data_IF_863969345174
#
_entry.id   IF_863969345174
#
_cell.length_a   1.000
_cell.length_b   1.000
_cell.length_c   1.000
_cell.angle_alpha   90.00
_cell.angle_beta   90.00
_cell.angle_gamma   90.00
#
_symmetry.space_group_name_H-M   'P 1'
#
loop_
_entity.id
_entity.type
_entity.pdbx_description
1 polymer ?
#
# COMPACT_ATOMS: atom_id res chain seq x y z
N UNK A 1 5.69 -8.90 -29.52
CA UNK A 1 6.89 -8.91 -28.50
C UNK A 1 5.61 -9.36 -26.73
N UNK A 2 6.55 -9.70 -26.10
CA UNK A 2 5.74 -10.10 -24.92
C UNK A 2 5.52 -9.06 -23.94
N UNK A 3 4.82 -8.48 -23.61
CA UNK A 3 4.79 -7.43 -22.65
C UNK A 3 4.90 -8.11 -20.72
N UNK A 4 6.54 -7.24 -20.83
CA UNK A 4 6.78 -7.41 -19.42
C UNK A 4 5.53 -6.99 -18.53
N UNK A 5 4.81 -8.38 -17.49
CA UNK A 5 4.16 -7.80 -16.75
C UNK A 5 5.25 -7.00 -15.42
N UNK A 6 4.60 -6.08 -15.11
CA UNK A 6 5.33 -5.35 -13.49
C UNK A 6 5.32 -6.10 -12.72
N UNK A 7 6.31 -6.51 -11.55
CA UNK A 7 6.04 -7.30 -10.92
C UNK A 7 5.57 -6.68 -9.58
N UNK A 8 5.97 -5.59 -9.67
CA UNK A 8 5.32 -5.04 -8.21
C UNK A 8 4.01 -4.95 -7.97
N UNK A 9 3.19 -4.68 -9.15
CA UNK A 9 1.59 -4.91 -9.47
C UNK A 9 1.24 -6.14 -9.31
N UNK A 10 2.09 -6.87 -9.26
CA UNK A 10 1.69 -8.48 -9.70
C UNK A 10 1.65 -8.57 -8.06
N UNK A 11 2.78 -8.61 -7.35
CA UNK A 11 3.15 -8.97 -6.26
C UNK A 11 2.04 -8.02 -5.18
N UNK A 12 1.44 -6.43 -5.76
CA UNK A 12 0.57 -6.19 -4.66
C UNK A 12 -0.87 -6.63 -4.82
N UNK A 13 -1.07 -7.35 -5.98
CA UNK A 13 -2.26 -7.87 -6.48
C UNK A 13 -2.82 -8.78 -5.18
N UNK A 14 -1.51 -9.65 -5.72
CA UNK A 14 -1.22 -11.02 -5.01
C UNK A 14 -1.62 -10.92 -3.25
N UNK A 15 -0.86 -9.67 -2.53
CA UNK A 15 -0.99 -8.97 -1.13
C UNK A 15 -2.11 -9.04 -1.00
N UNK A 16 -3.17 -8.18 -1.68
CA UNK A 16 -4.25 -7.58 -1.27
C UNK A 16 -5.72 -8.30 -1.17
N UNK A 17 -5.33 -9.53 -2.72
CA UNK A 17 -6.54 -10.79 -2.67
C UNK A 17 -6.19 -12.16 -0.93
N UNK A 18 -4.93 -11.79 -0.47
CA UNK A 18 -4.70 -12.69 0.54
C UNK A 18 -5.47 -12.27 1.95
N UNK A 19 -5.43 -10.64 1.97
CA UNK A 19 -5.95 -10.13 2.75
C UNK A 19 -7.07 -9.87 2.98
N UNK A 20 -7.66 -9.48 1.62
CA UNK A 20 -9.43 -9.67 1.68
C UNK A 20 -9.55 -11.02 2.01
N UNK A 21 -8.94 -12.27 1.67
CA UNK A 21 -9.71 -13.21 2.34
C UNK A 21 -9.63 -13.58 3.60
N UNK A 22 -8.78 -12.54 3.89
CA UNK A 22 -8.64 -12.82 5.65
C UNK A 22 -9.54 -11.52 6.26
N UNK A 23 -10.19 -10.99 5.83
CA UNK A 23 -11.61 -10.47 5.98
C UNK A 23 -10.97 -9.13 5.86
N UNK A 24 -10.10 -8.50 5.92
CA UNK A 24 -9.27 -6.92 5.67
C UNK A 24 -9.60 -6.25 4.98
N UNK A 25 -9.94 -4.49 5.60
CA UNK A 25 -10.06 -3.79 4.45
C UNK A 25 -9.84 -3.16 3.74
N UNK A 26 -9.81 -3.39 2.03
CA UNK A 26 -8.30 -3.05 1.26
C UNK A 26 -8.95 -1.94 0.67
N UNK A 27 -7.70 -0.61 -0.05
CA UNK A 27 -8.34 -0.16 -1.18
C UNK A 27 -6.42 0.28 -1.57
N UNK A 28 -6.51 0.18 -2.70
CA UNK A 28 -6.03 0.93 -3.61
C UNK A 28 -5.51 2.05 -3.82
N UNK A 29 -4.51 2.72 -3.77
CA UNK A 29 -3.99 4.34 -3.85
C UNK A 29 -4.06 4.82 -5.20
N UNK A 30 -4.74 5.56 -5.23
CA UNK A 30 -4.11 6.32 -7.13
C UNK A 30 -3.93 7.40 -7.24
N UNK A 31 -2.48 6.90 -7.61
CA UNK A 31 -1.21 8.29 -7.72
C UNK A 31 -0.89 8.86 -8.85
N UNK A 32 -1.75 8.55 -9.68
CA UNK A 32 -1.47 9.34 -10.81
C UNK A 32 -1.91 10.44 -10.86
N UNK A 33 -1.55 11.62 -11.32
CA UNK A 33 -1.93 12.99 -11.45
C UNK A 33 -2.97 12.62 -13.05
N UNK A 34 -3.94 14.24 -12.97
CA UNK A 34 -5.14 14.09 -13.93
C UNK A 34 -4.25 14.52 -15.55
N UNK A 35 -4.79 13.89 -16.18
CA UNK A 35 -4.28 13.79 -17.81
C UNK A 35 -6.17 14.78 -18.41
N UNK A 36 -5.96 16.43 -18.75
CA UNK A 36 -6.53 16.82 -19.64
C UNK A 36 -6.01 17.25 -20.68
N UNK A 37 -7.21 17.35 -21.94
CA UNK A 37 -7.30 17.41 -22.98
C UNK A 37 -7.39 19.04 -23.52
N UNK A 38 -6.51 19.88 -23.78
CA UNK A 38 -6.58 21.29 -23.90
C UNK A 38 -6.16 21.82 -25.61
N UNK A 39 -7.04 21.89 -26.47
CA UNK A 39 -6.84 22.36 -28.11
C UNK A 39 -6.52 21.18 -28.37
N UNK A 40 -6.44 19.90 -28.08
CA UNK A 40 -6.20 18.90 -28.85
C UNK A 40 -5.01 18.50 -28.40
N UNK A 41 -4.06 18.73 -27.52
CA UNK A 41 -3.36 18.31 -26.41
C UNK A 41 -3.74 17.87 -25.33
N UNK A 42 -2.51 16.85 -25.31
CA UNK A 42 -3.00 16.42 -23.81
C UNK A 42 -2.08 16.84 -22.61
N UNK A 43 -2.40 17.31 -21.93
CA UNK A 43 -1.10 18.02 -20.72
C UNK A 43 -2.11 17.01 -19.67
N UNK A 44 -0.63 16.93 -18.72
CA UNK A 44 -0.48 16.35 -17.74
C UNK A 44 -0.45 17.36 -16.79
N UNK A 45 -1.61 17.24 -15.52
CA UNK A 45 -1.91 18.15 -14.76
C UNK A 45 -1.23 17.36 -13.41
N UNK A 46 -0.09 18.09 -13.12
CA UNK A 46 0.15 17.18 -11.32
C UNK A 46 -0.31 18.19 -10.04
N UNK A 47 -1.15 17.81 -9.37
CA UNK A 47 -2.03 18.60 -8.65
C UNK A 47 -1.16 18.69 -7.08
N UNK A 48 -0.68 20.20 -7.08
CA UNK A 48 0.33 20.68 -6.21
C UNK A 48 0.14 20.01 -4.85
N UNK A 49 -0.92 20.29 -4.38
CA UNK A 49 -1.62 19.62 -2.89
C UNK A 49 -1.60 18.31 -2.91
N UNK A 50 -1.28 17.47 -4.22
CA UNK A 50 -1.04 15.74 -3.96
C UNK A 50 -0.29 15.10 -3.10
N UNK A 51 -0.48 14.54 -1.78
CA UNK A 51 1.23 13.96 -1.21
C UNK A 51 2.03 13.05 -2.13
N UNK A 52 3.25 13.68 -1.73
CA UNK A 52 3.81 12.12 -2.74
C UNK A 52 4.53 11.61 -1.38
N UNK A 53 4.60 10.24 -1.97
CA UNK A 53 5.40 9.23 -1.86
C UNK A 53 4.29 8.08 -0.79
N UNK A 54 3.09 8.03 -1.53
CA UNK A 54 1.99 7.54 -0.75
C UNK A 54 2.16 5.80 -1.40
N UNK A 55 1.71 5.04 0.08
CA UNK A 55 1.78 3.63 -0.57
C UNK A 55 1.03 3.55 -1.24
N UNK A 56 1.21 2.07 -1.84
CA UNK A 56 0.42 1.34 -3.21
C UNK A 56 -0.95 1.15 -2.36
N UNK A 57 -1.35 0.98 -1.56
CA UNK A 57 -2.68 0.35 -0.97
C UNK A 57 -2.56 0.77 0.69
N UNK A 58 -3.82 0.77 1.43
CA UNK A 58 -4.28 1.13 2.67
C UNK A 58 -4.87 -0.52 2.58
N UNK A 59 -5.20 -1.59 3.66
CA UNK A 59 -5.18 -2.61 4.47
C UNK A 59 -5.96 -2.08 5.88
N UNK A 60 -7.00 -2.10 6.35
CA UNK A 60 -7.87 -1.77 7.94
C UNK A 60 -8.47 -3.45 8.47
N UNK A 61 -7.51 -3.82 9.64
CA UNK A 61 -7.78 -4.66 10.54
C UNK A 61 -8.22 -4.28 11.47
N UNK A 62 -9.42 -4.63 11.82
CA UNK A 62 -10.38 -3.52 13.01
C UNK A 62 -9.84 -1.97 13.01
N UNK A 63 -8.83 -1.76 14.19
CA UNK A 63 -8.47 -0.11 14.41
C UNK A 63 -6.76 -0.24 14.34
N UNK A 64 -6.68 -1.56 13.78
CA UNK A 64 -4.87 -1.28 12.68
C UNK A 64 -5.68 -0.66 11.41
N UNK A 65 -4.49 0.17 11.21
CA UNK A 65 -4.34 0.82 9.54
C UNK A 65 -2.84 0.06 9.35
N UNK A 66 -2.77 -0.47 8.13
CA UNK A 66 -1.44 -0.92 7.63
C UNK A 66 -1.10 -0.30 5.82
N UNK A 67 -0.10 0.52 5.89
CA UNK A 67 -0.07 1.23 4.54
C UNK A 67 1.02 0.47 3.75
N UNK A 68 0.75 -0.55 2.60
CA UNK A 68 1.53 -1.43 1.82
C UNK A 68 2.36 -0.49 0.55
N UNK A 69 3.29 -0.72 0.98
CA UNK A 69 4.25 -0.08 -0.35
C UNK A 69 5.22 -1.86 -1.00
N UNK A 70 4.69 -1.69 -2.25
CA UNK A 70 5.55 -3.12 -3.23
C UNK A 70 7.11 -2.54 -3.37
N UNK A 71 7.86 -3.11 -3.33
CA UNK A 71 8.99 -3.21 -4.13
C UNK A 71 10.18 -4.70 -4.97
N UNK A 72 10.31 -4.51 -5.84
CA UNK A 72 11.17 -5.86 -6.41
C UNK A 72 12.38 -5.45 -6.24
N UNK A 73 12.88 -6.56 -5.34
CA UNK A 73 14.70 -6.12 -5.47
C UNK A 73 15.01 -5.70 -6.63
N UNK A 74 16.25 -5.14 -6.78
CA UNK A 74 16.87 -4.26 -6.18
C UNK A 74 16.12 -2.58 -5.43
N UNK A 75 15.22 -2.57 -6.14
CA UNK A 75 14.33 -1.04 -5.99
C UNK A 75 13.84 -0.81 -4.84
N UNK A 76 14.24 0.31 -4.38
CA UNK A 76 14.76 0.48 -2.95
C UNK A 76 13.20 1.45 -3.00
N UNK A 77 12.94 2.31 -1.72
CA UNK A 77 11.73 3.03 -1.41
C UNK A 77 12.59 4.57 -1.71
N UNK A 78 11.39 5.50 -2.66
CA UNK A 78 12.00 7.31 -2.83
C UNK A 78 12.23 7.14 -1.47
N UNK A 79 12.73 8.85 -1.49
CA UNK A 79 13.12 9.67 -0.12
C UNK A 79 11.63 9.97 -0.05
N UNK A 80 10.68 10.50 -0.65
CA UNK A 80 9.56 11.14 -0.66
C UNK A 80 8.67 9.74 0.17
N UNK A 81 8.81 8.56 -0.54
CA UNK A 81 8.33 7.45 0.23
C UNK A 81 8.71 7.01 2.08
N UNK A 82 10.46 7.00 2.16
CA UNK A 82 10.57 7.18 3.35
C UNK A 82 9.91 7.79 4.16
N UNK A 83 9.81 8.86 3.73
CA UNK A 83 9.59 10.48 4.59
C UNK A 83 8.14 10.17 4.69
N UNK A 84 6.94 9.22 4.07
CA UNK A 84 5.64 9.52 4.22
C UNK A 84 5.71 8.17 5.52
N UNK A 85 6.94 7.18 5.25
CA UNK A 85 6.60 5.91 6.09
C UNK A 85 7.04 6.33 8.01
N UNK A 86 8.04 7.29 7.53
CA UNK A 86 8.44 8.01 9.11
C UNK A 86 6.89 8.88 9.87
N UNK A 87 6.36 9.62 9.13
CA UNK A 87 5.23 10.15 9.70
C UNK A 87 3.97 9.26 9.81
N UNK A 88 3.90 8.36 9.17
CA UNK A 88 3.03 7.22 8.85
C UNK A 88 2.99 6.07 10.47
N UNK A 89 4.13 5.60 10.32
CA UNK A 89 4.47 4.46 10.92
C UNK A 89 4.47 4.70 12.80
N UNK A 90 3.40 4.56 13.26
CA UNK A 90 2.98 4.73 14.65
C UNK A 90 2.03 3.14 15.35
N UNK A 91 3.10 2.68 15.51
CA UNK A 91 2.45 0.98 15.81
C UNK A 91 1.83 1.24 17.54
N UNK A 92 1.05 0.32 17.88
CA UNK A 92 0.03 -0.73 17.03
C UNK A 92 -1.00 -0.20 15.69
N UNK A 93 -1.47 0.99 15.67
CA UNK A 93 -2.54 1.71 15.44
C UNK A 93 -2.35 1.94 14.00
N UNK A 94 -0.99 2.52 13.47
CA UNK A 94 -0.55 2.74 12.02
C UNK A 94 0.83 1.94 11.76
N UNK A 95 0.66 1.05 10.62
CA UNK A 95 2.04 0.66 10.23
C UNK A 95 2.26 0.54 8.81
N UNK A 96 3.65 0.64 8.76
CA UNK A 96 3.74 0.86 7.08
C UNK A 96 4.75 -0.38 6.86
N UNK A 97 4.59 -1.04 6.15
CA UNK A 97 4.81 -2.35 5.41
C UNK A 97 5.30 -2.09 4.52
N UNK A 98 6.61 -2.30 3.97
CA UNK A 98 7.55 -2.50 2.84
C UNK A 98 7.41 -4.09 2.02
N UNK A 99 6.95 -4.26 1.16
CA UNK A 99 6.76 -5.55 0.68
C UNK A 99 7.03 -6.01 0.03
N UNK A 100 8.68 -7.13 0.28
CA UNK A 100 9.14 -7.68 -1.01
C UNK A 100 8.55 -8.81 -1.47
N UNK A 101 7.65 -9.65 -0.43
CA UNK A 101 7.24 -10.97 -0.86
C UNK A 101 5.96 -10.79 0.25
N UNK A 102 4.76 -12.10 -0.22
CA UNK A 102 3.40 -11.83 0.54
C UNK A 102 3.38 -12.76 1.63
N UNK A 103 4.47 -13.63 2.05
CA UNK A 103 5.12 -14.18 3.29
C UNK A 103 5.14 -13.61 4.02
N UNK A 104 6.16 -12.53 4.09
CA UNK A 104 6.44 -11.22 5.37
C UNK A 104 5.00 -10.55 5.77
N UNK A 105 4.31 -9.97 4.73
CA UNK A 105 3.04 -9.56 5.04
C UNK A 105 2.49 -9.96 6.06
N UNK A 106 1.93 -11.71 5.43
CA UNK A 106 0.99 -12.17 6.07
C UNK A 106 1.53 -12.56 7.14
N UNK A 107 2.66 -13.33 7.63
CA UNK A 107 3.11 -13.13 9.06
C UNK A 107 3.13 -12.02 9.75
N UNK A 108 3.79 -10.83 9.38
CA UNK A 108 3.74 -9.66 10.06
C UNK A 108 2.11 -9.37 10.49
N UNK A 109 1.20 -9.45 9.49
CA UNK A 109 -0.55 -9.37 10.32
C UNK A 109 -1.10 -10.43 11.00
N UNK A 110 -0.35 -11.62 11.07
CA UNK A 110 -0.62 -12.75 11.94
C UNK A 110 -0.30 -12.54 13.23
N UNK A 111 0.94 -12.20 13.63
CA UNK A 111 1.61 -11.57 14.75
C UNK A 111 1.01 -10.61 15.20
N UNK A 112 0.56 -9.60 14.12
CA UNK A 112 -0.25 -8.67 15.02
C UNK A 112 -1.28 -8.71 15.75
N UNK A 113 -2.34 -9.57 14.62
CA UNK A 113 -3.35 -10.01 15.14
C UNK A 113 -3.39 -10.90 16.50
N UNK A 114 -2.46 -11.53 16.89
CA UNK A 114 -1.97 -12.64 17.97
C UNK A 114 -2.13 -11.83 19.39
N UNK A 115 -0.54 -10.07 18.92
CA UNK A 115 -0.57 -9.36 20.00
C UNK A 115 -1.85 -8.72 20.61
N UNK A 116 -2.16 -7.91 19.24
CA UNK A 116 -2.97 -6.79 19.79
C UNK A 116 -4.75 -7.74 18.75
N UNK A 117 -4.40 -8.87 19.77
CA UNK A 117 -6.34 -9.28 19.41
C UNK A 117 -7.28 -8.18 19.58
N UNK A 118 -7.32 -7.52 20.79
CA UNK A 118 -8.46 -6.31 21.11
C UNK A 118 -8.63 -5.47 20.30
N UNK A 119 -7.38 -4.86 19.19
CA UNK A 119 -7.35 -4.05 18.40
C UNK A 119 -8.09 -4.58 17.09
N UNK A 120 -7.96 -5.92 16.95
CA UNK A 120 -8.33 -6.27 15.49
C UNK A 120 -10.00 -7.04 15.39
N UNK A 121 -10.43 -7.45 16.53
CA UNK A 121 -11.72 -7.89 17.06
C UNK A 121 -12.89 -7.30 16.21
N UNK A 122 -13.58 -8.23 15.02
CA UNK A 122 -14.94 -7.70 14.82
C UNK A 122 -15.98 -7.72 15.24
N UNK A 123 -16.57 -7.38 15.28
CA UNK A 123 -18.09 -7.37 15.82
C UNK A 123 -18.95 -8.92 14.34
N UNK A 124 -19.16 -9.36 15.26
CA UNK A 124 -19.22 -10.93 14.23
C UNK A 124 -20.71 -10.89 13.91
#
# INVERSE_FOLDING_TARGET
MLRRKQPEAHLLRKILLLLKLKGLYIGKVKTKGSTILRGGARTFIKDQLQMRGLPDAFAFDGRIMYAIETKVKPNKPTEEQVFFSEMFHHPPYRVYLLAYDCESVVEYIEMMRSRYSHLTRRRG
#
